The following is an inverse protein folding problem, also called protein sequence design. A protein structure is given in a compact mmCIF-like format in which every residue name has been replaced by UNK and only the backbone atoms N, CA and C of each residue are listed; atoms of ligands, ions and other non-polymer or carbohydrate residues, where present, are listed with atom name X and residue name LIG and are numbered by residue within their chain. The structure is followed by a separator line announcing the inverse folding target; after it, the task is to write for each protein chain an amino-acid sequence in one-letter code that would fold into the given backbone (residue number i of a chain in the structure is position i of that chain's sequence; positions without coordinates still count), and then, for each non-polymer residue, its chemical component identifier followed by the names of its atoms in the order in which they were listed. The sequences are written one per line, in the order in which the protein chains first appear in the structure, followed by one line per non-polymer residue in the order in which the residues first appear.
data_IF_625390740087
#
_entry.id   IF_625390740087
#
_cell.length_a   1.000
_cell.length_b   1.000
_cell.length_c   1.000
_cell.angle_alpha   90.00
_cell.angle_beta   90.00
_cell.angle_gamma   90.00
#
_symmetry.space_group_name_H-M   'P 1'
#
loop_
_entity.id
_entity.type
_entity.pdbx_description
1 polymer ?
#
# COMPACT_ATOMS: atom_id res chain seq x y z
N UNK A 1 -13.24 -1.59 5.10
CA UNK A 1 -11.71 -0.82 5.05
C UNK A 1 -10.56 -2.57 5.04
N UNK A 2 -10.52 -3.48 5.61
CA UNK A 2 -9.60 -4.60 5.24
C UNK A 2 -9.50 -5.32 3.61
N UNK A 3 -10.85 -5.36 2.89
CA UNK A 3 -10.65 -5.72 1.55
C UNK A 3 -10.14 -4.64 0.52
N UNK A 4 -10.15 -3.54 0.82
CA UNK A 4 -9.77 -2.34 0.03
C UNK A 4 -8.23 -2.34 0.30
N UNK A 5 -7.25 -2.96 1.74
CA UNK A 5 -6.14 -2.80 1.66
C UNK A 5 -5.32 -4.60 1.10
N UNK A 6 -6.30 -5.62 1.27
CA UNK A 6 -6.32 -6.56 0.33
C UNK A 6 -5.90 -6.41 -0.75
N UNK A 7 -7.04 -5.65 -1.73
CA UNK A 7 -6.87 -5.35 -3.16
C UNK A 7 -5.58 -4.57 -2.95
N UNK A 8 -5.46 -3.55 -2.25
CA UNK A 8 -3.93 -2.48 -2.65
C UNK A 8 -2.76 -3.49 -2.61
N UNK A 9 -2.62 -4.20 -1.45
CA UNK A 9 -1.61 -5.57 -1.11
C UNK A 9 -1.23 -6.19 -2.45
N UNK A 10 -2.84 -6.54 -2.95
CA UNK A 10 -2.30 -7.55 -4.30
C UNK A 10 -2.29 -7.33 -5.38
N UNK A 11 -2.54 -5.83 -5.84
CA UNK A 11 -1.80 -5.00 -7.12
C UNK A 11 -0.54 -4.76 -6.93
N UNK A 12 0.35 -4.27 -5.76
CA UNK A 12 1.29 -4.22 -4.89
C UNK A 12 2.45 -5.17 -4.92
N UNK A 13 1.46 -6.10 -4.81
CA UNK A 13 2.63 -7.24 -5.02
C UNK A 13 3.08 -8.20 -5.83
N UNK A 14 1.90 -8.08 -7.03
CA UNK A 14 2.04 -8.76 -8.57
C UNK A 14 2.34 -7.85 -9.30
N UNK A 15 1.94 -6.66 -8.97
CA UNK A 15 2.28 -5.31 -10.44
C UNK A 15 0.91 -5.36 -11.50
N UNK A 16 0.05 -5.85 -10.86
CA UNK A 16 -0.73 -6.17 -12.00
C UNK A 16 -1.67 -5.24 -12.24
N UNK A 17 -2.09 -4.44 -13.55
CA UNK A 17 -3.35 -3.64 -13.47
C UNK A 17 -4.80 -3.66 -13.02
N UNK A 18 -4.66 -2.70 -12.61
CA UNK A 18 -5.66 -2.62 -11.95
C UNK A 18 -7.32 -2.70 -12.87
N UNK A 19 -7.26 -3.08 -13.94
CA UNK A 19 -8.42 -3.81 -14.63
C UNK A 19 -8.70 -5.13 -14.27
N UNK A 20 -7.72 -5.71 -14.02
CA UNK A 20 -7.55 -7.38 -13.65
C UNK A 20 -7.16 -7.46 -12.39
N UNK A 21 -7.58 -6.51 -11.42
CA UNK A 21 -7.93 -6.80 -10.14
C UNK A 21 -9.39 -8.55 -10.38
N UNK A 22 -9.12 -8.98 -9.46
CA UNK A 22 -10.41 -10.26 -9.41
C UNK A 22 -11.43 -9.61 -8.76
N UNK A 23 -12.57 -10.28 -9.21
CA UNK A 23 -14.05 -9.96 -8.80
C UNK A 23 -14.27 -10.40 -7.55
N UNK A 24 -13.28 -11.11 -6.72
CA UNK A 24 -13.62 -10.97 -5.17
C UNK A 24 -13.05 -10.16 -4.50
N UNK A 25 -12.62 -8.74 -5.29
CA UNK A 25 -11.85 -7.87 -4.50
C UNK A 25 -13.14 -6.90 -4.63
N UNK A 26 -13.16 -5.76 -3.90
CA UNK A 26 -14.02 -4.61 -4.18
C UNK A 26 -13.85 -4.04 -5.75
N UNK A 27 -14.44 -3.38 -6.73
CA UNK A 27 -14.47 -2.77 -8.09
C UNK A 27 -13.00 -2.05 -7.56
N UNK A 28 -12.18 -2.37 -9.07
CA UNK A 28 -10.80 -1.75 -9.32
C UNK A 28 -11.11 -0.05 -9.11
N UNK A 29 -12.36 0.62 -9.02
CA UNK A 29 -12.08 1.49 -9.00
C UNK A 29 -12.00 2.67 -7.96
N UNK A 30 -12.69 1.60 -6.94
CA UNK A 30 -12.83 2.03 -5.50
C UNK A 30 -11.87 1.64 -5.24
N UNK A 31 -10.79 0.62 -5.06
CA UNK A 31 -9.76 0.19 -4.48
C UNK A 31 -8.59 1.15 -4.61
N UNK A 32 -8.75 1.54 -6.68
CA UNK A 32 -7.50 2.80 -7.23
C UNK A 32 -8.18 4.19 -6.41
N UNK A 33 -9.51 4.88 -6.30
CA UNK A 33 -9.84 5.48 -5.29
C UNK A 33 -8.93 5.87 -4.19
N UNK A 34 -8.89 4.86 -3.22
CA UNK A 34 -8.43 4.81 -2.34
C UNK A 34 -6.64 4.98 -2.32
N UNK A 35 -6.43 4.11 -3.40
CA UNK A 35 -4.69 3.78 -3.41
C UNK A 35 -4.33 5.37 -4.24
N UNK A 36 -5.36 6.50 -4.91
CA UNK A 36 -4.48 7.55 -5.12
C UNK A 36 -5.12 8.60 -3.74
N UNK A 37 -5.92 8.48 -2.99
CA UNK A 37 -6.39 9.35 -1.56
C UNK A 37 -4.61 8.96 -0.85
N UNK A 38 -4.18 7.98 -0.65
CA UNK A 38 -3.12 7.38 0.02
C UNK A 38 -2.14 7.97 -0.56
N UNK A 39 -1.78 7.62 -1.76
CA UNK A 39 -0.55 8.32 -2.91
C UNK A 39 -0.38 9.65 -2.56
N UNK A 40 -1.81 10.42 -2.60
CA UNK A 40 -1.58 11.51 -2.69
C UNK A 40 -1.44 12.12 -1.40
N UNK A 41 -1.63 11.59 -0.20
CA UNK A 41 -1.50 11.91 1.08
C UNK A 41 -0.43 12.14 1.65
N UNK A 42 0.99 11.21 1.09
CA UNK A 42 1.88 11.13 1.23
C UNK A 42 1.91 9.95 2.52
N UNK A 43 1.35 8.97 2.18
CA UNK A 43 1.21 7.95 3.59
C UNK A 43 2.32 7.07 2.88
N UNK A 44 2.56 6.90 1.62
CA UNK A 44 3.57 5.70 1.59
C UNK A 44 4.94 5.54 1.81
N UNK A 45 4.75 7.51 1.77
CA UNK A 45 6.53 8.09 2.26
C UNK A 45 6.47 8.25 3.54
N UNK A 46 5.56 8.19 4.36
CA UNK A 46 5.79 8.42 5.66
C UNK A 46 5.64 6.72 6.75
N UNK A 47 4.97 5.83 6.03
CA UNK A 47 5.03 4.90 6.24
C UNK A 47 6.18 4.02 6.23
N UNK A 48 6.74 4.43 4.94
CA UNK A 48 8.74 3.75 4.50
C UNK A 48 9.13 4.27 6.17
N UNK A 49 9.40 5.67 5.52
CA UNK A 49 10.32 6.44 6.72
C UNK A 49 9.98 6.05 8.51
N UNK A 50 8.40 5.34 8.81
CA UNK A 50 8.67 4.75 10.05
C UNK A 50 9.24 3.44 10.03
N UNK A 51 8.54 2.63 9.16
CA UNK A 51 9.60 0.93 8.55
C UNK A 51 10.83 1.01 8.55
N UNK A 52 11.52 2.19 7.64
CA UNK A 52 13.31 2.53 8.31
C UNK A 52 13.58 2.81 9.15
N UNK A 53 13.11 3.70 9.77
CA UNK A 53 13.51 4.06 11.29
C UNK A 53 13.11 2.68 12.30
N UNK A 54 12.12 2.04 12.01
CA UNK A 54 12.42 1.06 12.73
C UNK A 54 13.79 -0.24 12.44
N UNK A 55 13.87 -0.50 11.00
CA UNK A 55 14.60 -1.46 10.41
C UNK A 55 16.15 -0.94 11.29
N UNK A 56 16.68 0.17 10.93
CA UNK A 56 17.65 0.58 11.74
C UNK A 56 17.78 0.61 13.15
N UNK A 57 16.71 0.96 13.75
CA UNK A 57 16.76 0.33 15.26
C UNK A 57 17.08 -1.16 15.51
N UNK A 58 16.34 -1.76 14.65
CA UNK A 58 16.38 -3.28 14.96
C UNK A 58 17.82 -3.71 14.65
N UNK A 59 18.81 -3.05 13.74
CA UNK A 59 19.95 -3.12 13.02
C UNK A 59 21.38 -2.35 13.68
N UNK A 60 20.37 -1.29 15.41
CA UNK A 60 21.44 -1.06 16.02
C UNK A 60 22.30 0.38 15.32
N UNK A 61 21.64 0.25 14.33
CA UNK A 61 22.35 2.01 13.73
C UNK A 61 21.63 2.66 14.38
N UNK A 62 21.98 3.95 14.96
CA UNK A 62 21.47 5.40 15.09
C UNK A 62 20.75 5.70 14.23
N UNK A 63 19.24 6.51 14.19
CA UNK A 63 18.60 6.75 13.69
C UNK A 63 19.38 7.91 12.63
#
# INVERSE_FOLDING_TARGET
MRRIIEALLYVLRWGCPWRLLPDSFPPWGTAYGWFSELRDGGVFESLNHHLFQRDRARLGRAP
#
